data_IF_188072996476
#
_entry.id   IF_188072996476
#
_cell.length_a   1.000
_cell.length_b   1.000
_cell.length_c   1.000
_cell.angle_alpha   90.00
_cell.angle_beta   90.00
_cell.angle_gamma   90.00
#
_symmetry.space_group_name_H-M   'P 1'
#
loop_
_entity.id
_entity.type
_entity.pdbx_description
1 polymer ?
#
# COMPACT_ATOMS: atom_id res chain seq x y z
N UNK A 1 -3.60 11.89 -4.03
CA UNK A 1 -2.93 10.65 -3.91
C UNK A 1 -1.80 10.35 -5.22
N UNK A 2 -0.93 9.71 -5.01
CA UNK A 2 -0.14 9.06 -6.12
C UNK A 2 -0.25 7.56 -5.81
N UNK A 3 -0.43 6.29 -6.52
CA UNK A 3 -0.95 5.23 -6.70
C UNK A 3 0.44 4.57 -7.53
N UNK A 4 1.32 4.46 -7.24
CA UNK A 4 2.74 3.68 -7.65
C UNK A 4 2.36 2.49 -8.53
N UNK A 5 2.62 2.16 -9.48
CA UNK A 5 2.46 0.75 -10.10
C UNK A 5 3.53 0.38 -11.02
N UNK A 6 3.74 -1.07 -10.19
CA UNK A 6 5.10 -2.09 -10.85
C UNK A 6 5.32 -2.55 -12.03
N UNK A 7 5.50 -2.78 -12.88
CA UNK A 7 5.64 -3.06 -14.01
C UNK A 7 4.52 -4.64 -14.06
N UNK A 8 4.46 -5.44 -13.37
CA UNK A 8 3.37 -6.35 -13.50
C UNK A 8 2.10 -5.57 -13.26
N UNK A 9 1.84 -5.13 -12.31
CA UNK A 9 0.90 -3.98 -12.00
C UNK A 9 -0.01 -3.37 -13.25
N UNK A 10 0.82 -2.54 -14.12
CA UNK A 10 0.43 -1.94 -15.03
C UNK A 10 -0.20 -2.63 -16.38
N UNK A 11 0.97 -4.12 -16.30
CA UNK A 11 0.21 -5.25 -17.15
C UNK A 11 -1.32 -5.80 -17.28
N UNK A 12 -1.88 -5.10 -15.90
CA UNK A 12 -2.97 -5.47 -16.10
C UNK A 12 -3.77 -4.18 -15.91
N UNK A 13 -3.50 -3.06 -15.69
CA UNK A 13 -3.95 -1.67 -16.01
C UNK A 13 -3.98 -1.12 -17.71
N UNK A 14 -4.13 -2.08 -18.42
CA UNK A 14 -4.39 -1.77 -20.17
C UNK A 14 -4.96 -0.53 -20.08
N UNK A 15 -6.31 0.23 -19.66
CA UNK A 15 -7.02 1.45 -19.57
C UNK A 15 -6.44 2.15 -19.46
N UNK A 16 -6.08 2.17 -18.22
CA UNK A 16 -5.25 3.25 -17.03
C UNK A 16 -4.36 3.71 -18.09
N UNK A 17 -4.31 5.07 -17.47
CA UNK A 17 -2.89 6.14 -17.97
C UNK A 17 -2.37 6.31 -16.86
N UNK A 18 -1.05 6.03 -17.05
CA UNK A 18 0.18 5.83 -15.81
C UNK A 18 0.82 7.47 -16.53
N UNK A 19 0.44 8.27 -15.55
CA UNK A 19 0.86 9.61 -15.68
C UNK A 19 2.07 10.03 -14.74
N UNK A 20 3.07 11.29 -15.14
CA UNK A 20 4.34 10.87 -14.41
C UNK A 20 3.67 11.96 -13.48
N UNK A 21 4.84 11.01 -12.02
CA UNK A 21 4.82 11.59 -10.35
C UNK A 21 4.84 13.21 -10.41
N UNK A 22 3.75 13.94 -9.38
CA UNK A 22 3.62 15.55 -9.48
C UNK A 22 4.56 15.89 -8.15
N UNK A 23 5.26 14.67 -7.50
CA UNK A 23 5.89 14.60 -6.37
C UNK A 23 4.99 15.07 -5.23
N UNK A 24 4.13 14.21 -5.16
CA UNK A 24 3.38 14.11 -3.79
C UNK A 24 4.43 13.94 -2.54
N UNK A 25 3.69 14.41 -1.54
CA UNK A 25 3.71 14.03 -0.37
C UNK A 25 4.27 12.42 -0.18
N UNK A 26 5.07 11.78 0.45
CA UNK A 26 5.24 10.28 0.35
C UNK A 26 4.32 9.65 1.05
N UNK A 27 3.70 10.39 2.45
CA UNK A 27 3.05 9.64 2.92
C UNK A 27 1.20 9.57 2.38
N UNK A 28 1.30 10.12 1.17
CA UNK A 28 -0.09 10.18 0.52
C UNK A 28 0.35 9.54 -0.80
N UNK A 29 1.64 8.72 -0.89
CA UNK A 29 2.06 7.71 -1.97
C UNK A 29 1.56 6.36 -1.61
N UNK A 30 1.33 5.33 -2.37
CA UNK A 30 0.85 3.82 -2.10
C UNK A 30 1.94 3.20 -3.46
N UNK A 31 2.52 2.32 -3.27
CA UNK A 31 3.24 1.23 -4.34
C UNK A 31 2.47 0.52 -4.50
N UNK A 32 2.27 -0.08 -5.75
CA UNK A 32 1.44 -1.53 -5.49
C UNK A 32 2.27 -2.62 -6.35
N UNK A 33 1.92 -3.57 -6.30
CA UNK A 33 2.97 -4.99 -6.83
C UNK A 33 2.35 -6.43 -6.70
N UNK A 34 2.05 -6.86 -7.92
CA UNK A 34 1.78 -8.04 -8.05
C UNK A 34 2.35 -8.86 -8.13
N UNK A 35 2.25 -10.13 -7.31
CA UNK A 35 3.27 -11.32 -7.14
C UNK A 35 2.60 -12.91 -6.54
N UNK A 36 3.15 -13.85 -6.79
CA UNK A 36 2.53 -15.08 -6.09
C UNK A 36 2.98 -15.26 -4.70
N UNK A 37 2.34 -15.26 -4.14
CA UNK A 37 2.75 -15.89 -2.69
C UNK A 37 1.95 -17.16 -2.72
N UNK A 38 2.52 -19.00 -2.62
CA UNK A 38 2.30 -20.29 -1.78
C UNK A 38 1.30 -20.22 -3.38
N UNK A 39 1.71 -19.59 -4.52
CA UNK A 39 0.68 -19.86 -5.66
C UNK A 39 -0.52 -19.08 -5.98
N UNK A 40 -0.75 -18.47 -5.21
CA UNK A 40 -1.84 -17.50 -5.51
C UNK A 40 -1.31 -15.76 -5.55
N UNK A 41 -2.32 -15.07 -6.34
CA UNK A 41 -1.87 -13.97 -6.64
C UNK A 41 -2.06 -13.09 -5.46
N UNK A 42 -0.82 -12.21 -5.45
CA UNK A 42 -1.69 -11.69 -4.09
C UNK A 42 -0.78 -10.10 -4.33
N UNK A 43 -1.61 -8.98 -4.77
CA UNK A 43 -1.68 -7.46 -4.87
C UNK A 43 -1.29 -6.96 -3.51
N UNK A 44 0.48 -6.62 -3.32
CA UNK A 44 0.76 -5.52 -2.03
C UNK A 44 0.18 -4.33 -2.48
N UNK A 45 -0.35 -3.29 -1.66
CA UNK A 45 -0.52 -1.66 -1.70
C UNK A 45 0.56 -1.64 -0.33
N UNK A 46 1.76 -0.88 -0.58
CA UNK A 46 2.59 0.00 0.28
C UNK A 46 2.73 0.90 0.23
N UNK A 47 2.69 1.67 1.68
CA UNK A 47 2.99 3.45 1.84
C UNK A 47 4.31 3.62 1.47
N UNK A 48 4.47 4.51 1.08
CA UNK A 48 6.27 5.06 0.10
C UNK A 48 6.39 5.33 1.48
N UNK A 49 5.74 6.04 2.26
CA UNK A 49 7.08 7.03 3.37
C UNK A 49 7.12 6.20 4.26
N UNK A 50 5.84 4.99 5.14
CA UNK A 50 6.49 4.39 5.94
C UNK A 50 6.53 2.78 6.10
N UNK A 51 6.20 2.16 4.90
CA UNK A 51 6.44 0.71 4.21
C UNK A 51 4.79 0.05 4.54
N UNK A 52 4.10 0.85 5.33
CA UNK A 52 2.76 -0.04 5.44
C UNK A 52 1.86 -0.63 4.61
N UNK A 53 1.86 -2.56 4.72
CA UNK A 53 1.75 -3.12 3.72
C UNK A 53 0.73 -3.46 3.97
N UNK A 54 -0.11 -3.78 3.03
CA UNK A 54 -1.90 -4.19 2.98
C UNK A 54 -1.82 -5.54 1.90
N UNK A 55 -2.25 -6.61 1.98
CA UNK A 55 -1.93 -7.94 1.15
C UNK A 55 -3.11 -8.27 0.34
N UNK A 56 -3.35 -7.94 -0.78
CA UNK A 56 -5.11 -8.23 -1.10
C UNK A 56 -4.96 -9.61 -2.04
N UNK A 57 -5.98 -10.42 -2.00
CA UNK A 57 -6.02 -12.00 -3.25
C UNK A 57 -7.39 -11.77 -3.65
N UNK A 58 -7.29 -12.25 -4.41
CA UNK A 58 -8.63 -12.52 -6.44
C UNK A 58 -9.10 -11.40 -6.32
N UNK A 59 -8.20 -10.23 -6.73
CA UNK A 59 -8.67 -9.26 -7.40
C UNK A 59 -9.84 -9.12 -8.45
N UNK A 60 -11.01 -9.06 -8.89
CA UNK A 60 -11.71 -9.39 -9.98
C UNK A 60 -11.50 -8.22 -10.80
N UNK A 61 -11.79 -8.81 -11.91
CA UNK A 61 -11.56 -7.74 -13.39
C UNK A 61 -11.96 -6.24 -13.56
N UNK A 62 -13.38 -6.68 -12.72
CA UNK A 62 -13.78 -5.16 -12.72
C UNK A 62 -12.86 -4.36 -11.35
N UNK A 63 -12.58 -4.32 -10.73
CA UNK A 63 -11.14 -3.88 -9.74
C UNK A 63 -10.55 -3.30 -10.54
N UNK A 64 -9.65 -4.21 -11.55
CA UNK A 64 -8.56 -3.49 -12.19
C UNK A 64 -9.21 -2.42 -13.15
N UNK A 65 -10.90 -2.67 -13.68
CA UNK A 65 -11.18 -1.14 -14.57
C UNK A 65 -10.81 -0.20 -13.32
N UNK A 66 -11.36 -0.16 -12.59
CA UNK A 66 -11.92 1.05 -11.98
C UNK A 66 -10.68 1.04 -10.48
N UNK A 67 -9.31 1.01 -10.94
CA UNK A 67 -7.99 0.70 -9.56
C UNK A 67 -8.04 1.97 -9.01
N UNK A 68 -8.10 3.08 -9.18
CA UNK A 68 -7.70 3.79 -8.62
C UNK A 68 -8.79 4.06 -7.32
N UNK A 69 -10.38 4.24 -7.55
CA UNK A 69 -10.84 3.72 -6.90
C UNK A 69 -11.22 2.48 -5.82
N UNK A 70 -10.73 1.24 -6.24
CA UNK A 70 -10.54 0.13 -5.79
C UNK A 70 -9.24 0.68 -4.70
N UNK A 71 -8.06 0.70 -4.83
CA UNK A 71 -7.25 1.17 -4.16
C UNK A 71 -7.42 2.05 -3.21
N UNK A 72 -8.42 3.06 -2.89
CA UNK A 72 -8.96 4.21 -2.41
C UNK A 72 -9.49 3.30 -1.04
N UNK A 73 -10.70 2.95 -1.56
CA UNK A 73 -11.30 1.73 -0.79
C UNK A 73 -10.77 0.77 0.44
N UNK A 74 -9.56 0.26 -0.34
CA UNK A 74 -8.68 -0.15 0.56
C UNK A 74 -8.11 0.35 1.55
N UNK A 75 -7.38 0.99 1.33
CA UNK A 75 -7.17 1.90 2.17
C UNK A 75 -7.70 2.79 3.19
N UNK A 76 -9.18 2.92 3.00
CA UNK A 76 -10.24 3.18 4.06
C UNK A 76 -10.37 2.72 4.78
N UNK A 77 -10.69 1.19 4.08
CA UNK A 77 -11.00 0.33 5.14
C UNK A 77 -10.32 -0.15 5.98
N UNK A 78 -8.82 -0.30 5.72
CA UNK A 78 -7.51 -0.53 6.55
C UNK A 78 -7.49 0.57 7.75
N UNK A 79 -7.66 1.73 7.17
CA UNK A 79 -7.31 2.79 8.58
C UNK A 79 -8.68 2.70 9.42
N UNK A 80 -9.85 2.59 8.78
CA UNK A 80 -10.69 2.30 9.66
C UNK A 80 -10.93 1.34 10.89
N UNK A 81 -10.46 0.24 10.32
CA UNK A 81 -9.76 -1.00 10.98
C UNK A 81 -8.70 -0.61 12.19
N UNK A 82 -7.56 -0.04 12.23
CA UNK A 82 -6.89 0.52 12.41
C UNK A 82 -7.01 1.12 13.55
N UNK A 83 -8.37 1.62 13.96
CA UNK A 83 -9.20 2.62 14.67
C UNK A 83 -9.40 4.19 14.31
N UNK A 84 -8.84 4.77 13.20
CA UNK A 84 -9.03 5.97 12.66
C UNK A 84 -10.39 6.28 12.61
N UNK A 85 -10.62 7.48 12.97
CA UNK A 85 -12.15 7.95 13.04
C UNK A 85 -12.57 8.42 11.42
N UNK A 86 -13.24 8.44 10.90
CA UNK A 86 -14.29 8.60 9.61
C UNK A 86 -13.36 10.30 9.08
N UNK A 87 -13.54 11.34 10.51
CA UNK A 87 -12.93 12.48 10.19
C UNK A 87 -11.41 12.68 9.88
N UNK A 88 -10.63 11.62 10.26
CA UNK A 88 -9.21 11.86 10.08
C UNK A 88 -8.90 10.85 8.84
N UNK A 89 -10.11 10.03 8.79
CA UNK A 89 -9.50 9.56 6.88
C UNK A 89 -10.00 10.68 5.85
N UNK A 90 -10.92 11.05 6.26
CA UNK A 90 -11.77 12.10 4.86
C UNK A 90 -10.25 12.90 5.16
N UNK A 91 -9.89 13.34 6.12
CA UNK A 91 -8.46 14.99 6.14
C UNK A 91 -7.20 14.48 5.77
N UNK A 92 -6.92 12.52 5.72
CA UNK A 92 -6.05 12.03 4.67
C UNK A 92 -6.57 12.03 3.55
N UNK A 93 -7.57 11.58 3.24
CA UNK A 93 -7.70 11.92 1.43
C UNK A 93 -7.88 13.05 1.13
N UNK A 94 -8.29 14.02 1.39
CA UNK A 94 -8.61 15.43 1.27
C UNK A 94 -7.30 15.84 1.20
N UNK A 95 -6.07 15.76 1.83
CA UNK A 95 -4.90 15.96 1.81
C UNK A 95 -3.99 15.82 1.07
N UNK A 96 -4.66 14.90 0.48
CA UNK A 96 -3.65 13.96 -0.46
C UNK A 96 -4.07 14.37 -1.86
N UNK A 97 -5.36 14.92 -1.82
CA UNK A 97 -5.49 15.36 -3.23
C UNK A 97 -6.46 14.28 -4.36
N UNK A 98 -6.28 14.38 -5.43
CA UNK A 98 -6.77 13.24 -6.44
C UNK A 98 -6.16 12.13 -6.71
N UNK A 99 -6.57 11.41 -6.71
CA UNK A 99 -5.90 9.79 -7.22
C UNK A 99 -5.55 9.67 -8.63
N UNK A 100 -4.54 9.21 -8.73
CA UNK A 100 -3.47 9.02 -9.94
C UNK A 100 -3.00 7.78 -9.84
N UNK A 101 -2.65 7.36 -11.28
CA UNK A 101 -1.79 6.05 -11.17
C UNK A 101 -0.45 6.86 -11.95
N UNK A 102 0.43 6.62 -10.91
CA UNK A 102 2.10 6.63 -11.70
C UNK A 102 2.96 5.60 -11.42
N UNK A 103 3.70 6.57 -11.95
CA UNK A 103 5.49 4.97 -11.72
C UNK A 103 5.93 4.76 -10.23
N UNK A 104 6.47 3.80 -10.10
CA UNK A 104 6.37 3.85 -7.93
C UNK A 104 7.56 4.65 -8.09
N UNK A 105 7.58 5.08 -6.67
CA UNK A 105 8.20 6.62 -5.81
C UNK A 105 9.25 6.43 -5.36
N UNK A 106 10.44 5.86 -6.23
CA UNK A 106 11.83 6.10 -6.33
C UNK A 106 12.30 4.57 -5.92
N UNK A 107 13.57 4.17 -5.49
CA UNK A 107 14.44 3.39 -5.95
C UNK A 107 14.46 2.29 -4.16
N UNK A 108 14.05 3.36 -3.11
CA UNK A 108 14.51 2.89 -1.69
C UNK A 108 12.80 2.35 -1.77
N UNK A 109 12.10 2.92 -2.15
CA UNK A 109 10.47 2.36 -2.23
C UNK A 109 10.57 0.90 -2.93
N UNK A 110 10.88 0.62 -3.67
CA UNK A 110 10.98 -0.52 -4.43
C UNK A 110 11.83 -1.54 -3.81
N UNK A 111 12.79 -1.01 -3.30
CA UNK A 111 13.84 -2.06 -2.46
C UNK A 111 13.12 -3.03 -1.02
N UNK A 112 12.14 -1.90 -0.71
CA UNK A 112 11.23 -2.04 0.43
C UNK A 112 10.21 -3.33 -0.18
N UNK A 113 9.79 -2.73 -1.26
CA UNK A 113 8.85 -3.52 -1.93
C UNK A 113 9.25 -5.20 -1.92
N UNK A 114 10.99 -5.16 -2.60
CA UNK A 114 11.29 -6.42 -2.91
C UNK A 114 11.71 -6.89 -1.59
N UNK A 115 12.44 -6.46 -0.70
CA UNK A 115 12.54 -6.89 0.72
C UNK A 115 10.89 -7.63 1.24
N UNK A 116 9.98 -7.07 1.71
CA UNK A 116 8.32 -7.47 1.68
C UNK A 116 8.18 -8.71 1.26
N UNK A 117 8.28 -8.46 -0.20
CA UNK A 117 8.18 -9.71 -1.09
C UNK A 117 8.93 -11.14 -0.13
N UNK A 118 10.39 -11.18 -0.35
CA UNK A 118 11.31 -12.14 0.04
C UNK A 118 10.47 -12.53 1.15
N UNK A 119 9.99 -11.55 2.24
CA UNK A 119 9.76 -12.00 3.67
C UNK A 119 8.31 -12.46 3.67
N UNK A 120 7.47 -12.39 2.88
CA UNK A 120 5.93 -12.69 2.15
C UNK A 120 5.98 -14.35 1.90
N UNK A 121 7.47 -14.50 1.25
CA UNK A 121 7.40 -16.21 1.18
C UNK A 121 7.45 -17.08 2.43
N UNK A 122 8.16 -16.04 3.36
CA UNK A 122 8.70 -16.89 4.82
C UNK A 122 7.47 -16.87 5.17
N UNK A 123 6.26 -16.38 4.79
CA UNK A 123 5.15 -16.30 5.82
C UNK A 123 4.36 -17.62 6.17
N UNK A 124 4.61 -18.48 7.19
CA UNK A 124 4.43 -19.77 7.43
C UNK A 124 2.82 -20.01 7.67
N UNK A 125 1.99 -19.60 7.57
CA UNK A 125 0.34 -19.70 7.97
C UNK A 125 0.20 -19.31 6.35
N UNK A 126 -1.21 -20.39 6.22
CA UNK A 126 -1.99 -20.26 4.77
C UNK A 126 -2.65 -18.76 4.37
N UNK A 127 -2.98 -18.64 3.25
CA UNK A 127 -3.97 -17.43 3.05
C UNK A 127 -5.22 -17.75 2.85
N UNK A 128 -6.12 -16.79 3.87
CA UNK A 128 -7.15 -17.21 3.84
C UNK A 128 -8.02 -17.37 2.74
N UNK A 129 -8.91 -18.20 2.42
CA UNK A 129 -9.77 -18.74 1.23
C UNK A 129 -10.67 -17.67 1.02
N UNK A 130 -11.55 -17.14 2.19
CA UNK A 130 -12.94 -16.71 1.89
C UNK A 130 -12.69 -15.30 2.48
N UNK A 131 -11.45 -14.76 1.97
CA UNK A 131 -11.39 -13.37 2.37
C UNK A 131 -10.57 -12.88 1.58
N UNK A 132 -10.79 -11.44 0.38
CA UNK A 132 -9.49 -11.23 -0.25
C UNK A 132 -8.56 -10.16 0.58
N UNK A 133 -8.96 -9.44 1.51
CA UNK A 133 -7.60 -9.23 2.37
C UNK A 133 -7.21 -9.94 3.69
N UNK A 134 -6.21 -10.38 3.27
CA UNK A 134 -4.79 -11.13 3.89
C UNK A 134 -4.80 -10.55 5.19
N UNK A 135 -5.54 -10.47 6.47
CA UNK A 135 -5.21 -9.75 7.38
C UNK A 135 -3.93 -10.28 7.99
N UNK A 136 -3.39 -11.42 8.37
CA UNK A 136 -2.54 -12.15 9.04
C UNK A 136 -1.00 -12.07 8.40
N UNK A 137 -1.29 -11.88 7.30
CA UNK A 137 0.15 -11.51 6.32
C UNK A 137 0.04 -10.17 6.52
N UNK A 138 -0.84 -9.54 6.20
CA UNK A 138 -0.59 -7.83 6.19
C UNK A 138 0.09 -7.39 7.86
N UNK A 139 -0.45 -8.08 8.69
CA UNK A 139 0.51 -7.88 10.17
C UNK A 139 1.72 -8.67 10.41
N UNK A 140 1.90 -9.61 9.47
CA UNK A 140 3.06 -10.34 9.69
C UNK A 140 4.22 -9.08 9.14
N UNK A 141 4.12 -8.82 8.08
CA UNK A 141 4.76 -7.82 7.00
C UNK A 141 4.87 -6.62 7.86
N UNK A 142 3.84 -6.41 8.23
CA UNK A 142 3.84 -4.68 9.32
C UNK A 142 4.70 -4.82 10.79
N UNK A 143 5.22 -5.80 11.26
CA UNK A 143 5.88 -6.31 12.36
C UNK A 143 7.35 -6.61 12.12
N UNK A 144 7.57 -6.46 10.90
CA UNK A 144 9.28 -6.16 10.50
C UNK A 144 10.10 -5.01 10.27
N UNK A 145 10.92 -4.88 11.62
CA UNK A 145 11.54 -3.58 11.45
C UNK A 145 12.07 -2.94 10.37
N UNK A 146 12.13 -1.62 9.79
CA UNK A 146 12.43 -1.40 8.72
C UNK A 146 13.18 0.19 8.99
N UNK A 147 13.91 0.55 7.85
CA UNK A 147 14.38 2.25 7.54
C UNK A 147 13.75 2.66 6.11
N UNK A 148 11.89 3.01 6.18
CA UNK A 148 11.27 3.51 5.25
C UNK A 148 12.26 4.71 4.69
N UNK A 149 11.32 5.32 3.55
CA UNK A 149 11.79 6.75 2.85
C UNK A 149 11.61 7.90 3.42
N UNK A 150 10.38 7.96 4.07
CA UNK A 150 9.92 8.67 4.71
C UNK A 150 10.32 9.06 6.63
N UNK A 151 11.05 8.29 6.82
CA UNK A 151 12.01 8.54 8.43
C UNK A 151 13.75 7.79 7.86
N UNK A 152 14.07 8.94 8.76
CA UNK A 152 15.77 8.71 9.48
C UNK A 152 16.14 7.71 10.12
N UNK A 153 14.95 6.69 11.12
CA UNK A 153 15.45 5.98 11.95
C UNK A 153 14.91 4.90 11.58
N UNK A 154 14.79 3.33 12.18
CA UNK A 154 14.10 2.53 12.27
C UNK A 154 13.45 2.20 12.81
N UNK A 155 11.76 1.39 12.28
CA UNK A 155 10.85 1.50 12.71
C UNK A 155 9.64 0.39 12.56
N UNK A 156 8.96 0.21 12.88
CA UNK A 156 7.86 -0.81 12.93
C UNK A 156 6.30 -0.33 11.59
N UNK A 157 6.35 -0.60 10.57
CA UNK A 157 5.88 -0.03 9.26
C UNK A 157 4.70 0.51 10.36
N UNK A 158 3.73 -0.62 10.92
CA UNK A 158 2.70 -0.12 11.98
C UNK A 158 2.22 0.86 12.84
N UNK A 159 3.78 1.40 13.39
CA UNK A 159 4.06 2.62 14.69
C UNK A 159 4.36 3.69 13.28
N UNK A 160 5.20 3.52 12.40
CA UNK A 160 5.44 4.51 11.45
C UNK A 160 4.50 5.06 10.57
N UNK A 161 3.72 4.58 10.52
CA UNK A 161 2.28 4.92 9.78
C UNK A 161 1.18 5.80 10.69
N UNK A 162 1.47 5.52 12.45
CA UNK A 162 0.56 6.18 13.37
C UNK A 162 1.43 7.70 13.31
N UNK A 163 2.57 7.58 13.36
CA UNK A 163 3.64 9.08 13.44
C UNK A 163 3.05 9.76 12.31
N UNK A 164 2.87 9.12 10.73
CA UNK A 164 2.54 9.76 9.54
C UNK A 164 1.22 10.56 10.07
N UNK A 165 0.48 10.06 10.56
CA UNK A 165 -0.92 10.69 10.46
C UNK A 165 -1.03 11.61 11.74
N UNK A 166 -0.30 11.11 12.86
CA UNK A 166 -0.70 12.17 13.61
C UNK A 166 -0.10 13.32 13.56
N UNK A 167 1.37 13.48 12.88
CA UNK A 167 1.72 14.58 12.27
C UNK A 167 1.10 15.24 11.17
N UNK A 168 0.28 14.58 10.24
CA UNK A 168 -0.37 15.33 9.64
C UNK A 168 -2.22 15.95 10.29
N UNK A 169 -2.56 15.51 11.68
CA UNK A 169 -3.38 15.67 12.22
C UNK A 169 -2.87 17.00 13.09
N UNK A 170 -1.80 17.58 13.36
CA UNK A 170 -0.79 18.54 14.07
C UNK A 170 -0.62 19.79 13.40
N UNK A 171 -1.04 19.53 11.49
CA UNK A 171 -0.56 20.99 10.83
C UNK A 171 -2.25 20.86 10.28
#
# INVERSE_FOLDING_TARGET
MEIGATKAVQDRLKTTKIEESKGASLVFCWDTHLTKIKGRNVLFIVNASNRYTIAMTDIEQGNWKYYTMYISRVIHVVMQEMGYSEDQIRKYFKMSGDTTVTKTHGRKSVGGINRMVMDAQYFGKKLEKEAKYQWELSEYLNRDICQPEGFDTYGYPSELFKLDIRLLSSG
#
